data_IF_071204617160
#
_entry.id   IF_071204617160
#
_cell.length_a   1.000
_cell.length_b   1.000
_cell.length_c   1.000
_cell.angle_alpha   90.00
_cell.angle_beta   90.00
_cell.angle_gamma   90.00
#
_symmetry.space_group_name_H-M   'P 1'
#
loop_
_entity.id
_entity.type
_entity.pdbx_description
1 polymer ?
#
# COMPACT_ATOMS: atom_id res chain seq x y z
N UNK A 1 -16.92 -5.77 5.70
CA UNK A 1 -16.41 -4.55 5.14
C UNK A 1 -16.21 -3.25 5.57
N UNK A 2 -15.12 -2.94 6.43
CA UNK A 2 -14.45 -1.61 7.03
C UNK A 2 -14.96 -0.47 5.79
N UNK A 3 -15.45 0.45 5.59
CA UNK A 3 -15.47 1.47 4.91
C UNK A 3 -14.08 2.10 4.78
N UNK A 4 -13.03 2.23 3.55
CA UNK A 4 -11.52 2.37 3.48
C UNK A 4 -11.91 3.83 3.60
N UNK A 5 -13.29 4.18 3.21
CA UNK A 5 -13.34 6.28 3.06
C UNK A 5 -13.14 6.90 4.49
N UNK A 6 -13.48 6.16 5.92
CA UNK A 6 -13.12 6.63 6.99
C UNK A 6 -11.77 6.63 7.00
N UNK A 7 -10.60 5.97 6.65
CA UNK A 7 -9.35 6.34 6.62
C UNK A 7 -8.64 7.73 5.93
N UNK A 8 -9.46 8.31 5.07
CA UNK A 8 -9.13 9.13 4.35
C UNK A 8 -8.61 10.68 5.11
N UNK A 9 -9.20 10.17 6.75
CA UNK A 9 -9.17 11.65 7.39
C UNK A 9 -8.10 11.60 8.42
N UNK A 10 -7.16 10.39 8.55
CA UNK A 10 -6.67 10.06 9.44
C UNK A 10 -4.77 10.79 8.46
N UNK A 11 -4.73 12.37 8.81
CA UNK A 11 -3.60 12.15 7.95
C UNK A 11 -2.59 11.92 8.81
N UNK A 12 -2.57 11.44 9.83
CA UNK A 12 -0.88 11.10 10.70
C UNK A 12 -0.84 9.24 10.42
N UNK A 13 -1.82 8.98 9.63
CA UNK A 13 -1.63 7.57 9.53
C UNK A 13 0.07 6.98 8.78
N UNK A 14 0.97 6.27 10.25
CA UNK A 14 2.49 6.03 9.22
C UNK A 14 2.20 4.69 8.82
N UNK A 15 1.57 3.71 9.64
CA UNK A 15 1.69 2.55 9.23
C UNK A 15 0.01 1.84 9.38
N UNK A 16 -0.36 0.78 8.26
CA UNK A 16 -1.26 0.57 8.33
C UNK A 16 -1.47 -1.15 7.76
N UNK A 17 -1.80 -1.89 8.48
CA UNK A 17 -2.46 -3.40 8.73
C UNK A 17 -3.70 -3.65 7.71
N UNK A 18 -4.18 -3.71 6.45
CA UNK A 18 -4.61 -4.69 5.98
C UNK A 18 -5.04 -5.85 5.27
N UNK A 19 -3.99 -6.66 5.82
CA UNK A 19 -4.10 -7.95 5.64
C UNK A 19 -5.20 -9.05 5.29
N UNK A 20 -5.33 -10.00 4.80
CA UNK A 20 -6.44 -10.89 5.01
C UNK A 20 -7.89 -10.01 4.76
N UNK A 21 -7.84 -9.42 3.25
CA UNK A 21 -9.24 -8.75 3.10
C UNK A 21 -9.47 -9.17 1.87
N UNK A 22 -10.05 -8.10 1.36
CA UNK A 22 -10.82 -8.24 -0.46
C UNK A 22 -10.38 -7.17 -1.17
N UNK A 23 -9.24 -6.67 -0.78
CA UNK A 23 -9.12 -5.39 -1.20
C UNK A 23 -8.56 -5.54 -2.69
N UNK A 24 -8.99 -4.72 -3.63
CA UNK A 24 -8.54 -4.86 -4.67
C UNK A 24 -7.94 -3.49 -5.72
N UNK A 25 -7.68 -2.54 -4.87
CA UNK A 25 -6.75 -1.84 -5.74
C UNK A 25 -6.44 -0.91 -4.00
N UNK A 26 -5.47 0.01 -4.62
CA UNK A 26 -5.01 1.03 -3.85
C UNK A 26 -5.53 2.29 -3.96
N UNK A 27 -6.41 2.30 -4.80
CA UNK A 27 -6.92 4.29 -5.12
C UNK A 27 -7.52 4.67 -3.81
N UNK A 28 -8.33 3.64 -2.97
CA UNK A 28 -8.67 4.73 -1.60
C UNK A 28 -7.68 5.27 -0.71
N UNK A 29 -6.72 4.37 -0.95
CA UNK A 29 -5.22 4.17 -0.32
C UNK A 29 -4.49 5.52 -0.44
N UNK A 30 -4.23 6.22 -2.13
CA UNK A 30 -3.47 7.26 -2.71
C UNK A 30 -3.02 8.43 -1.50
N UNK A 31 -4.55 8.60 -1.24
CA UNK A 31 -4.58 10.14 -0.12
C UNK A 31 -3.87 10.19 0.97
N UNK A 32 -3.17 8.64 1.72
CA UNK A 32 -3.08 8.50 2.82
C UNK A 32 -1.06 9.36 2.59
N UNK A 33 -0.82 10.55 2.46
CA UNK A 33 0.59 10.79 2.26
C UNK A 33 1.68 10.59 3.35
N UNK A 34 0.58 10.63 4.49
CA UNK A 34 1.79 10.05 5.89
C UNK A 34 2.48 8.71 6.31
N UNK A 35 2.22 7.81 5.27
CA UNK A 35 2.21 6.40 5.12
C UNK A 35 3.35 5.68 4.87
N UNK A 36 4.40 5.58 5.86
CA UNK A 36 5.42 4.73 5.75
C UNK A 36 5.28 3.47 5.26
N UNK A 37 4.65 2.53 6.20
CA UNK A 37 4.64 1.17 5.91
C UNK A 37 2.99 0.71 5.86
N UNK A 38 3.00 -0.34 4.60
CA UNK A 38 1.54 -0.79 4.37
C UNK A 38 1.59 -2.56 4.30
N UNK A 39 0.64 -2.86 4.47
CA UNK A 39 0.35 -4.42 4.81
C UNK A 39 -0.89 -5.07 4.33
N UNK A 40 -0.21 -5.64 3.33
CA UNK A 40 -1.94 -6.25 2.28
C UNK A 40 -1.67 -7.56 1.71
N UNK A 41 -0.93 -8.47 2.57
CA UNK A 41 -0.66 -9.49 2.06
C UNK A 41 -2.20 -10.34 2.55
N UNK A 42 -2.44 -11.59 1.43
CA UNK A 42 -3.23 -11.93 1.43
C UNK A 42 -5.06 -11.32 1.28
N UNK A 43 -4.77 -10.57 0.00
CA UNK A 43 -6.21 -10.12 -0.56
C UNK A 43 -6.24 -9.91 -2.08
N UNK A 44 -6.74 -9.76 -2.78
CA UNK A 44 -7.06 -9.60 -4.10
C UNK A 44 -6.32 -8.63 -5.16
N UNK A 45 -5.40 -7.86 -5.32
CA UNK A 45 -4.67 -6.47 -5.67
C UNK A 45 -4.08 -7.68 -6.93
N UNK A 46 -4.84 -7.09 -8.62
CA UNK A 46 -4.29 -7.64 -9.53
C UNK A 46 -3.25 -6.80 -10.17
N UNK A 47 -2.99 -5.28 -9.16
CA UNK A 47 -2.01 -4.34 -10.05
C UNK A 47 -1.61 -3.53 -8.54
N UNK A 48 -0.21 -3.07 -8.77
CA UNK A 48 0.27 -1.69 -7.93
C UNK A 48 -0.50 -0.32 -8.58
N UNK A 49 -1.21 -0.43 -9.24
CA UNK A 49 -1.79 1.18 -9.47
C UNK A 49 -1.59 1.86 -8.48
N UNK A 50 -1.25 3.27 -8.49
CA UNK A 50 -1.29 4.39 -7.28
C UNK A 50 -0.24 4.32 -6.33
N UNK A 51 0.83 2.98 -6.27
CA UNK A 51 1.71 2.90 -5.77
C UNK A 51 2.66 4.23 -5.55
N UNK A 52 2.62 4.63 -6.67
CA UNK A 52 3.84 6.18 -6.92
C UNK A 52 3.40 7.25 -5.84
N UNK A 53 2.13 7.16 -5.85
CA UNK A 53 1.18 8.34 -4.86
C UNK A 53 1.80 7.95 -3.54
N UNK A 54 2.37 7.29 -2.82
CA UNK A 54 2.64 6.99 -1.46
C UNK A 54 4.15 7.45 -0.86
N UNK A 55 4.24 8.65 -1.21
CA UNK A 55 5.54 9.51 -1.46
C UNK A 55 6.39 8.80 -0.36
N UNK A 56 6.09 8.92 1.27
CA UNK A 56 7.05 8.42 2.10
C UNK A 56 7.01 6.78 2.41
N UNK A 57 6.27 6.09 1.35
CA UNK A 57 6.54 4.69 1.37
C UNK A 57 7.58 4.13 1.78
N UNK A 58 7.78 3.32 3.06
CA UNK A 58 9.47 2.58 2.96
C UNK A 58 9.31 1.29 3.01
N UNK A 59 8.14 0.43 3.33
CA UNK A 59 7.49 -0.78 3.29
C UNK A 59 6.33 -1.63 3.05
N UNK A 60 6.54 -1.87 1.72
CA UNK A 60 5.14 -2.61 1.33
C UNK A 60 5.16 -4.13 1.52
N UNK A 61 3.96 -4.89 2.30
CA UNK A 61 3.78 -6.68 1.77
C UNK A 61 2.77 -6.50 1.50
N UNK A 62 2.83 -7.44 -0.21
CA UNK A 62 2.14 -7.54 -0.88
C UNK A 62 1.66 -9.17 -1.47
N UNK A 63 2.36 -10.03 -0.56
CA UNK A 63 2.57 -11.44 -0.54
C UNK A 63 1.15 -12.16 -0.69
N UNK A 64 0.72 -13.09 -1.56
CA UNK A 64 -0.41 -13.75 -1.40
C UNK A 64 -1.42 -12.66 -1.93
N UNK A 65 -1.30 -12.23 -3.18
CA UNK A 65 -1.90 -11.11 -3.87
C UNK A 65 -1.83 -11.73 -5.41
N UNK A 66 -2.98 -12.01 -6.46
CA UNK A 66 -2.71 -12.09 -7.91
C UNK A 66 -1.97 -10.90 -8.52
N UNK A 67 -1.03 -10.55 -8.26
CA UNK A 67 0.02 -9.25 -8.93
C UNK A 67 1.03 -10.02 -10.18
N UNK A 68 0.77 -9.79 -11.57
CA UNK A 68 1.84 -10.00 -12.39
C UNK A 68 2.78 -9.23 -12.38
N UNK A 69 2.16 -7.82 -12.43
CA UNK A 69 3.56 -7.03 -13.30
C UNK A 69 3.66 -6.03 -11.13
N UNK A 70 5.14 -6.26 -11.23
CA UNK A 70 5.99 -5.51 -10.37
C UNK A 70 6.42 -4.08 -10.39
N UNK A 71 6.69 -3.52 -11.81
CA UNK A 71 7.31 -2.76 -13.06
C UNK A 71 6.94 -1.45 -11.55
N UNK A 72 6.00 -1.29 -11.14
CA UNK A 72 5.60 -0.19 -10.65
C UNK A 72 6.60 -0.08 -9.47
N UNK A 73 6.89 -1.19 -8.96
CA UNK A 73 8.16 -0.59 -7.70
C UNK A 73 9.20 -0.34 -7.97
N UNK A 74 9.40 -0.37 -9.28
CA UNK A 74 11.21 0.04 -9.62
C UNK A 74 11.51 1.53 -9.29
N UNK A 75 10.33 2.12 -9.19
CA UNK A 75 10.45 3.63 -9.60
C UNK A 75 9.91 4.20 -7.99
N UNK A 76 9.50 3.33 -7.13
CA UNK A 76 9.61 3.88 -5.73
C UNK A 76 11.50 3.69 -5.09
N UNK A 77 11.45 4.50 -4.62
CA UNK A 77 12.85 4.47 -3.77
C UNK A 77 12.31 4.50 -2.58
N UNK A 78 12.57 2.94 -2.15
CA UNK A 78 12.58 2.51 -0.89
C UNK A 78 14.11 3.02 -0.21
N UNK A 79 13.98 3.35 1.43
CA UNK A 79 14.85 3.50 1.59
C UNK A 79 15.57 2.14 1.98
N UNK A 80 17.03 1.73 1.16
CA UNK A 80 17.45 0.41 1.31
C UNK A 80 17.80 0.48 3.02
N UNK A 81 17.56 -0.79 3.60
CA UNK A 81 17.95 -0.69 4.92
C UNK A 81 19.51 -0.90 4.81
N UNK A 82 20.03 0.03 5.45
CA UNK A 82 21.39 -0.20 5.72
C UNK A 82 21.30 -0.60 7.08
N UNK A 83 22.04 -2.32 6.92
CA UNK A 83 22.43 -2.78 8.03
C UNK A 83 23.23 -1.86 9.13
#
# INVERSE_FOLDING_TARGET
>A
MTPIAKIKTLANVRILFLSSNDIKSLCDLKDLQSLERLYLFNNNLKSLKYIDQFKNLKEIRIERNPITDLTPLININFPQFLN
#
